data_IF_387901341506
#
_entry.id   IF_387901341506
#
_cell.length_a   1.000
_cell.length_b   1.000
_cell.length_c   1.000
_cell.angle_alpha   90.00
_cell.angle_beta   90.00
_cell.angle_gamma   90.00
#
_symmetry.space_group_name_H-M   'P 1'
#
loop_
_entity.id
_entity.type
_entity.pdbx_description
1 polymer ?
#
# COMPACT_ATOMS: atom_id res chain seq x y z
N UNK A 1 7.60 -5.45 31.48
CA UNK A 1 8.58 -6.25 30.95
C UNK A 1 9.07 -4.61 29.96
N UNK A 2 10.23 -5.10 29.24
CA UNK A 2 11.12 -4.04 28.56
C UNK A 2 10.12 -3.62 26.99
N UNK A 3 9.55 -2.57 26.70
CA UNK A 3 9.31 -2.15 25.48
C UNK A 3 9.75 -3.14 24.45
N UNK A 4 11.47 -3.18 24.54
CA UNK A 4 12.01 -4.08 23.46
C UNK A 4 12.13 -5.22 22.87
N UNK A 5 11.44 -6.01 24.06
CA UNK A 5 10.74 -7.37 24.12
C UNK A 5 9.72 -7.53 23.41
N UNK A 6 9.33 -7.07 23.78
CA UNK A 6 7.60 -7.34 23.33
C UNK A 6 7.12 -6.50 21.64
N UNK A 7 8.42 -5.68 21.30
CA UNK A 7 8.94 -5.48 19.42
C UNK A 7 9.69 -6.69 19.08
N UNK A 8 10.05 -7.47 19.39
CA UNK A 8 11.28 -8.59 19.01
C UNK A 8 10.54 -10.05 19.05
N UNK A 9 9.62 -10.39 19.52
CA UNK A 9 8.64 -11.61 20.18
C UNK A 9 7.14 -11.26 19.76
N UNK A 10 7.07 -10.19 18.96
CA UNK A 10 5.36 -10.30 18.30
C UNK A 10 5.31 -10.21 16.94
N UNK A 11 5.59 -11.35 16.52
CA UNK A 11 5.57 -11.70 14.98
C UNK A 11 3.87 -10.92 14.49
N UNK A 12 2.83 -11.15 15.06
CA UNK A 12 1.55 -10.63 15.22
C UNK A 12 1.35 -9.01 14.85
N UNK A 13 2.23 -8.48 15.48
CA UNK A 13 2.34 -6.70 15.29
C UNK A 13 3.33 -6.61 14.15
N UNK A 14 4.56 -7.67 14.10
CA UNK A 14 5.08 -7.41 12.54
C UNK A 14 4.70 -7.51 11.47
N UNK A 15 3.64 -8.67 11.32
CA UNK A 15 2.84 -9.08 10.15
C UNK A 15 1.60 -7.88 9.82
N UNK A 16 1.22 -7.58 10.60
CA UNK A 16 0.30 -6.13 10.48
C UNK A 16 0.69 -5.22 10.00
N UNK A 17 1.78 -4.33 10.89
CA UNK A 17 2.53 -3.80 9.82
C UNK A 17 3.41 -3.63 8.38
N UNK A 18 3.70 -5.15 8.18
CA UNK A 18 3.75 -5.14 6.59
C UNK A 18 2.95 -5.23 6.36
N UNK A 19 1.25 -5.42 6.10
CA UNK A 19 0.54 -5.20 5.58
C UNK A 19 -0.15 -4.08 5.25
N UNK A 20 0.16 -3.48 6.75
CA UNK A 20 -0.52 -1.67 6.38
C UNK A 20 0.66 -0.87 5.89
N UNK A 21 1.48 -0.77 5.72
CA UNK A 21 2.75 0.01 4.66
C UNK A 21 2.46 -0.18 3.33
N UNK A 22 1.26 -1.75 3.16
CA UNK A 22 1.59 -1.96 1.55
C UNK A 22 0.67 -0.96 1.31
N UNK A 23 -1.19 -0.47 1.84
CA UNK A 23 -1.61 0.57 1.48
C UNK A 23 -1.67 1.80 1.99
N UNK A 24 -0.89 1.91 3.45
CA UNK A 24 -0.68 3.34 4.26
C UNK A 24 0.51 3.86 4.62
N UNK A 25 0.92 4.60 4.73
CA UNK A 25 1.96 5.02 5.56
C UNK A 25 2.19 4.62 6.98
N UNK A 26 3.07 3.99 7.78
CA UNK A 26 3.10 4.01 9.33
C UNK A 26 3.68 5.01 9.70
N UNK A 27 2.99 4.84 10.45
CA UNK A 27 3.50 6.51 11.95
C UNK A 27 5.26 5.97 12.00
N UNK A 28 6.22 7.08 12.37
CA UNK A 28 7.30 6.87 12.91
C UNK A 28 7.55 5.75 13.45
N UNK A 29 6.78 6.02 15.01
CA UNK A 29 6.94 4.73 15.94
C UNK A 29 6.82 3.32 15.16
N UNK A 30 5.85 3.34 14.49
CA UNK A 30 5.68 1.69 13.78
C UNK A 30 6.35 1.30 12.81
N UNK A 31 7.14 2.31 12.15
CA UNK A 31 8.54 2.07 11.24
C UNK A 31 9.52 1.30 11.87
N UNK A 32 9.88 1.90 12.94
CA UNK A 32 10.77 1.71 13.88
C UNK A 32 10.86 0.22 14.51
N UNK A 33 9.39 0.12 15.12
CA UNK A 33 8.85 -0.85 15.45
C UNK A 33 9.38 -2.19 14.62
N UNK A 34 8.55 -1.66 13.41
CA UNK A 34 8.86 -3.23 12.18
C UNK A 34 10.02 -3.10 11.75
N UNK A 35 11.59 -2.15 11.79
CA UNK A 35 13.02 -2.18 11.49
C UNK A 35 13.33 -2.86 12.27
N UNK A 36 13.24 -3.03 13.58
CA UNK A 36 13.70 -3.77 15.02
C UNK A 36 13.12 -4.97 14.46
N UNK A 37 12.01 -5.45 14.36
CA UNK A 37 11.42 -6.81 14.22
C UNK A 37 12.10 -7.50 13.20
N UNK A 38 12.12 -6.81 11.72
CA UNK A 38 12.44 -7.43 11.00
C UNK A 38 14.22 -7.94 11.25
N UNK A 39 14.88 -7.00 12.04
CA UNK A 39 16.01 -7.31 11.87
C UNK A 39 16.27 -8.59 12.58
N UNK A 40 15.48 -9.12 13.30
CA UNK A 40 16.12 -10.43 13.88
C UNK A 40 15.12 -11.44 14.43
N UNK A 41 13.78 -10.88 13.17
CA UNK A 41 12.85 -12.23 12.27
C UNK A 41 13.10 -12.48 10.99
N UNK A 42 13.60 -13.73 10.61
CA UNK A 42 13.95 -14.30 9.26
C UNK A 42 12.95 -14.88 8.30
N UNK A 43 11.88 -15.13 9.31
CA UNK A 43 10.81 -15.64 9.01
C UNK A 43 10.04 -14.02 8.40
N UNK A 44 9.76 -12.98 9.80
CA UNK A 44 8.55 -12.22 8.99
C UNK A 44 9.55 -11.37 7.63
N UNK A 45 11.01 -11.45 7.17
CA UNK A 45 11.97 -10.92 6.64
C UNK A 45 10.97 -11.53 5.41
N UNK A 46 10.96 -13.21 5.21
CA UNK A 46 10.47 -13.74 4.24
C UNK A 46 8.79 -12.94 4.27
N UNK A 47 8.15 -13.14 5.05
CA UNK A 47 6.43 -12.87 4.70
C UNK A 47 6.54 -11.73 4.11
N UNK A 48 7.57 -10.63 4.76
CA UNK A 48 7.41 -9.33 4.14
C UNK A 48 7.66 -9.03 2.45
N UNK A 49 8.86 -10.18 2.11
CA UNK A 49 9.09 -10.65 0.78
C UNK A 49 7.72 -11.01 -0.23
N UNK A 50 7.47 -12.05 0.20
CA UNK A 50 6.51 -12.58 -0.19
C UNK A 50 4.94 -12.08 -0.44
N UNK A 51 4.68 -11.23 0.43
CA UNK A 51 3.33 -10.25 0.69
C UNK A 51 3.43 -9.20 -0.31
N UNK A 52 4.62 -8.51 -0.40
CA UNK A 52 4.90 -7.76 -1.16
C UNK A 52 4.67 -7.84 -2.75
N UNK A 53 4.96 -9.47 -3.08
CA UNK A 53 5.19 -10.21 -4.54
C UNK A 53 3.70 -10.05 -4.93
N UNK A 54 2.93 -11.33 -3.66
CA UNK A 54 1.29 -11.28 -3.71
C UNK A 54 0.82 -10.01 -4.28
N UNK A 55 1.10 -8.74 -3.23
CA UNK A 55 0.21 -7.29 -3.52
C UNK A 55 0.67 -6.87 -4.78
N UNK A 56 1.93 -7.14 -5.26
CA UNK A 56 2.29 -6.84 -6.90
C UNK A 56 1.18 -7.50 -7.87
N UNK A 57 1.20 -8.91 -7.88
CA UNK A 57 0.81 -10.21 -8.48
C UNK A 57 -0.84 -9.49 -8.60
N UNK A 58 -1.48 -9.18 -7.55
CA UNK A 58 -2.81 -9.16 -7.52
C UNK A 58 -3.13 -8.17 -8.22
N UNK A 59 -2.48 -6.33 -7.76
CA UNK A 59 -2.61 -5.64 -8.79
C UNK A 59 -2.28 -5.81 -10.30
N UNK A 60 -1.74 -6.69 -10.98
CA UNK A 60 -0.90 -7.00 -12.15
C UNK A 60 -2.32 -7.65 -12.93
N UNK A 61 -2.98 -8.66 -12.35
CA UNK A 61 -4.48 -9.29 -12.49
C UNK A 61 -5.16 -8.09 -12.65
N UNK A 62 -5.67 -7.07 -11.58
CA UNK A 62 -6.30 -5.94 -11.99
C UNK A 62 -6.30 -5.56 -13.70
N UNK A 63 -5.19 -5.07 -13.21
CA UNK A 63 -4.76 -4.00 -14.83
C UNK A 63 -4.98 -4.89 -16.00
N UNK A 64 -4.54 -6.35 -15.53
CA UNK A 64 -4.73 -6.88 -16.73
C UNK A 64 -5.96 -7.02 -17.23
N UNK A 65 -7.05 -7.40 -16.38
CA UNK A 65 -8.86 -7.72 -16.74
C UNK A 65 -8.94 -6.19 -16.78
N UNK A 66 -8.57 -4.92 -16.41
CA UNK A 66 -9.37 -3.81 -16.70
C UNK A 66 -8.68 -3.25 -18.57
N UNK A 67 -7.53 -4.03 -18.95
CA UNK A 67 -6.92 -3.55 -20.32
C UNK A 67 -8.23 -4.48 -21.11
N UNK A 68 -8.59 -5.29 -20.99
CA UNK A 68 -9.61 -5.82 -21.76
C UNK A 68 -10.30 -5.14 -22.00
N UNK A 69 -10.82 -4.29 -22.86
CA UNK A 69 -12.00 -3.55 -23.50
C UNK A 69 -13.46 -3.26 -22.48
N UNK A 70 -13.19 -2.19 -21.71
CA UNK A 70 -14.23 -1.80 -21.02
C UNK A 70 -14.18 -0.29 -19.51
N UNK A 71 -12.30 -0.69 -19.13
CA UNK A 71 -12.45 0.15 -18.06
C UNK A 71 -11.84 1.72 -18.27
N UNK A 72 -12.56 2.42 -19.41
CA UNK A 72 -12.66 3.96 -19.40
C UNK A 72 -13.14 4.66 -18.61
N UNK A 73 -13.25 5.55 -18.79
CA UNK A 73 -14.19 6.70 -18.37
C UNK A 73 -15.22 6.98 -19.88
N UNK A 74 -16.54 7.19 -19.35
CA UNK A 74 -17.30 7.16 -20.34
C UNK A 74 -16.96 9.21 -21.34
N UNK A 75 -17.55 9.59 -22.43
CA UNK A 75 -16.80 10.46 -22.53
C UNK A 75 -17.94 11.76 -22.41
N UNK A 76 -18.68 11.46 -22.35
CA UNK A 76 -19.59 12.96 -21.26
C UNK A 76 -18.77 13.37 -19.96
N UNK A 77 -18.18 11.90 -19.41
CA UNK A 77 -17.77 12.22 -17.76
C UNK A 77 -16.61 12.85 -18.22
N UNK A 78 -15.75 12.26 -19.20
CA UNK A 78 -14.42 13.26 -19.62
C UNK A 78 -14.63 14.67 -19.49
N UNK A 79 -15.69 14.64 -20.70
CA UNK A 79 -15.98 16.35 -20.72
C UNK A 79 -16.30 17.24 -20.13
N UNK A 80 -16.80 16.47 -18.77
CA UNK A 80 -17.74 17.52 -17.80
C UNK A 80 -16.24 17.78 -17.44
N UNK A 81 -15.80 16.67 -16.83
CA UNK A 81 -14.40 16.90 -16.29
C UNK A 81 -13.25 18.08 -16.19
N UNK A 82 -13.15 17.97 -17.64
CA UNK A 82 -12.38 19.28 -18.65
C UNK A 82 -12.98 20.29 -18.16
N UNK A 83 -14.56 20.47 -18.92
CA UNK A 83 -15.02 21.67 -18.44
C UNK A 83 -14.96 22.47 -16.84
N UNK A 84 -14.99 21.42 -16.13
CA UNK A 84 -14.73 21.96 -14.60
C UNK A 84 -13.00 22.52 -14.44
N UNK A 85 -11.91 21.94 -14.97
CA UNK A 85 -10.93 21.89 -14.96
C UNK A 85 -10.61 23.32 -15.58
N UNK A 86 -11.11 23.82 -16.93
CA UNK A 86 -10.89 24.79 -17.37
C UNK A 86 -11.70 26.20 -16.99
N UNK A 87 -12.63 25.80 -16.05
CA UNK A 87 -13.43 26.99 -15.15
C UNK A 87 -12.27 27.28 -14.40
N UNK A 88 -11.49 26.32 -13.59
CA UNK A 88 -10.94 26.76 -12.22
C UNK A 88 -9.80 27.10 -12.77
N UNK A 89 -9.04 26.90 -14.11
CA UNK A 89 -8.20 27.52 -14.17
C UNK A 89 -8.16 29.01 -14.98
N UNK A 90 -9.76 29.18 -15.37
CA UNK A 90 -9.63 30.34 -15.78
C UNK A 90 -10.15 31.63 -14.72
N UNK A 91 -10.35 31.14 -12.88
CA UNK A 91 -10.40 31.73 -12.12
C UNK A 91 -9.84 32.55 -11.56
N UNK A 92 -8.54 32.20 -12.12
CA UNK A 92 -6.92 32.93 -11.39
C UNK A 92 -6.35 33.93 -13.02
#
# INVERSE_FOLDING_TARGET
MSPLKHIIYNCRQATFLIEKKQYKKLSFREFIELRIHLAGCSVCTLYNKQSRVINQMVQQLFHDSMKAEGAHLDESFKKELQHRIEEELNKN
#
